data_IF_337538395106
#
_entry.id   IF_337538395106
#
_cell.length_a   1.000
_cell.length_b   1.000
_cell.length_c   1.000
_cell.angle_alpha   90.00
_cell.angle_beta   90.00
_cell.angle_gamma   90.00
#
_symmetry.space_group_name_H-M   'P 1'
#
loop_
_entity.id
_entity.type
_entity.pdbx_description
1 polymer ?
#
# COMPACT_ATOMS: atom_id res chain seq x y z
N UNK A 1 4.53 15.14 6.60
CA UNK A 1 4.32 16.58 6.28
C UNK A 1 3.89 17.38 7.64
N UNK A 2 4.06 18.63 7.50
CA UNK A 2 4.19 19.53 8.99
C UNK A 2 2.44 20.56 8.89
N UNK A 3 1.71 20.06 8.31
CA UNK A 3 -0.12 20.74 7.99
C UNK A 3 -0.81 20.22 9.52
N UNK A 4 -1.37 20.93 10.14
CA UNK A 4 -2.36 20.39 11.24
C UNK A 4 -3.33 20.63 10.70
N UNK A 5 -3.62 18.61 10.99
CA UNK A 5 -4.44 17.52 10.40
C UNK A 5 -5.55 17.61 10.65
N UNK A 6 -6.02 18.28 11.87
CA UNK A 6 -7.70 19.37 12.08
C UNK A 6 -8.18 20.34 11.57
N UNK A 7 -6.97 21.23 11.15
CA UNK A 7 -7.05 22.16 10.64
C UNK A 7 -7.46 21.67 8.74
N UNK A 8 -6.54 20.84 8.69
CA UNK A 8 -6.82 20.38 6.62
C UNK A 8 -8.12 19.58 6.53
N UNK A 9 -8.06 18.68 7.87
CA UNK A 9 -9.65 18.14 7.63
C UNK A 9 -10.86 18.84 7.72
N UNK A 10 -10.72 19.87 8.32
CA UNK A 10 -11.86 20.66 8.52
C UNK A 10 -12.38 21.81 7.38
N UNK A 11 -10.97 22.38 6.64
CA UNK A 11 -10.87 22.80 4.88
C UNK A 11 -11.84 22.22 4.24
N UNK A 12 -10.95 20.49 4.14
CA UNK A 12 -11.67 19.79 2.88
C UNK A 12 -12.51 19.21 3.32
N UNK A 13 -13.58 19.39 4.68
CA UNK A 13 -14.95 18.57 4.93
C UNK A 13 -15.36 19.74 4.52
N UNK A 14 -15.31 21.60 4.42
CA UNK A 14 -16.02 22.14 4.10
C UNK A 14 -16.32 22.20 2.66
N UNK A 15 -14.30 22.35 1.76
CA UNK A 15 -14.50 22.93 0.57
C UNK A 15 -14.41 21.99 -0.64
N UNK A 16 -14.41 20.60 0.04
CA UNK A 16 -13.93 19.54 -1.59
C UNK A 16 -15.34 18.79 -1.42
N UNK A 17 -15.64 18.12 -2.92
CA UNK A 17 -16.38 17.48 -3.26
C UNK A 17 -17.13 16.16 -2.25
N UNK A 18 -15.44 15.52 -1.57
CA UNK A 18 -15.48 14.85 -0.61
C UNK A 18 -15.64 15.22 0.65
N UNK A 19 -16.62 16.31 1.08
CA UNK A 19 -16.67 16.69 2.34
C UNK A 19 -17.28 15.74 3.21
N UNK A 20 -18.06 15.01 3.00
CA UNK A 20 -18.68 13.85 4.11
C UNK A 20 -17.75 13.12 4.49
N UNK A 21 -16.74 12.62 3.69
CA UNK A 21 -15.30 11.38 4.20
C UNK A 21 -14.42 12.50 4.55
N UNK A 22 -13.97 13.72 4.53
CA UNK A 22 -13.04 14.63 4.80
C UNK A 22 -13.69 15.13 6.65
N UNK A 23 -15.46 15.20 6.77
CA UNK A 23 -15.89 15.53 8.10
C UNK A 23 -15.58 13.89 9.28
N UNK A 24 -16.02 13.11 8.53
CA UNK A 24 -15.89 11.45 8.98
C UNK A 24 -14.31 11.56 9.76
N UNK A 25 -13.35 11.40 8.53
CA UNK A 25 -11.91 11.39 8.94
C UNK A 25 -11.65 12.41 10.57
N UNK A 26 -12.18 14.08 10.39
CA UNK A 26 -12.01 15.16 11.35
C UNK A 26 -12.85 14.42 12.74
N UNK A 27 -13.86 13.80 12.62
CA UNK A 27 -14.02 13.37 14.29
C UNK A 27 -13.31 12.25 14.25
N UNK A 28 -13.07 11.75 13.75
CA UNK A 28 -12.04 10.50 13.87
C UNK A 28 -10.89 10.93 14.75
N UNK A 29 -10.20 12.46 13.93
CA UNK A 29 -8.73 13.04 14.32
C UNK A 29 -9.19 13.66 16.09
N UNK A 30 -10.48 13.95 15.87
CA UNK A 30 -10.88 14.35 17.40
C UNK A 30 -10.98 13.03 18.55
N UNK A 31 -11.37 12.44 18.12
CA UNK A 31 -11.37 10.64 18.95
C UNK A 31 -9.77 10.30 19.29
N UNK A 32 -9.12 10.60 18.34
CA UNK A 32 -7.18 10.30 18.90
C UNK A 32 -7.15 11.64 19.51
N UNK A 33 -7.10 12.82 19.74
CA UNK A 33 -6.92 13.43 20.80
C UNK A 33 -7.65 13.53 22.18
N UNK A 34 -8.78 13.54 22.11
CA UNK A 34 -9.45 13.09 23.49
C UNK A 34 -9.09 11.78 24.15
N UNK A 35 -8.72 10.97 23.46
CA UNK A 35 -7.54 9.89 24.04
C UNK A 35 -6.35 10.09 24.58
N UNK A 36 -5.97 11.53 24.13
CA UNK A 36 -4.53 11.94 24.56
C UNK A 36 -3.64 11.01 23.69
N UNK A 37 -3.69 10.29 22.38
CA UNK A 37 -2.84 9.76 21.68
C UNK A 37 -1.53 10.55 21.55
N UNK A 38 -2.07 11.83 20.86
CA UNK A 38 -0.64 13.12 20.64
C UNK A 38 -2.00 14.28 21.14
N UNK A 39 -0.41 15.19 21.44
CA UNK A 39 -1.29 16.59 21.65
C UNK A 39 -1.58 17.21 20.52
N UNK A 40 -3.05 18.01 20.20
CA UNK A 40 -3.09 19.17 19.24
C UNK A 40 -1.93 19.46 17.99
N UNK A 41 -0.79 19.93 18.74
CA UNK A 41 0.06 20.48 18.36
C UNK A 41 1.24 19.59 17.36
N UNK A 42 1.16 18.66 18.22
CA UNK A 42 1.83 17.38 17.63
C UNK A 42 1.21 16.70 16.57
N UNK A 43 -0.16 16.62 16.10
CA UNK A 43 -0.93 16.26 15.35
C UNK A 43 -1.02 16.48 14.05
N UNK A 44 0.40 16.24 13.65
CA UNK A 44 0.70 16.68 11.61
C UNK A 44 0.34 16.20 10.96
N UNK A 45 0.73 16.04 10.01
CA UNK A 45 0.39 15.42 9.02
C UNK A 45 0.65 16.11 7.37
N UNK A 46 0.07 15.13 6.18
CA UNK A 46 -0.08 15.72 4.88
C UNK A 46 -1.31 16.86 5.14
N UNK A 47 -1.23 17.56 3.72
CA UNK A 47 -2.16 19.03 3.50
C UNK A 47 -3.55 17.90 3.75
N UNK A 48 -3.55 16.51 3.32
CA UNK A 48 -5.44 16.37 3.09
C UNK A 48 -4.89 15.13 4.23
N UNK A 49 -4.70 15.00 5.29
CA UNK A 49 -5.17 14.90 6.57
C UNK A 49 -4.45 13.56 6.91
N UNK A 50 -3.62 12.86 6.13
CA UNK A 50 -2.77 11.41 6.67
C UNK A 50 -1.93 11.89 7.28
N UNK A 51 -1.55 11.12 8.63
CA UNK A 51 -0.89 11.53 10.02
C UNK A 51 0.28 10.25 10.02
N UNK A 52 1.35 11.17 10.65
CA UNK A 52 2.24 9.95 10.81
C UNK A 52 3.39 9.29 9.95
N UNK A 53 4.46 8.62 10.63
CA UNK A 53 5.35 8.19 9.70
C UNK A 53 4.64 7.48 8.44
N UNK A 54 3.31 6.77 8.80
CA UNK A 54 2.58 5.48 7.54
C UNK A 54 2.04 6.47 6.97
N UNK A 55 1.71 7.96 6.93
CA UNK A 55 0.89 8.28 7.10
C UNK A 55 -1.16 8.09 6.39
N UNK A 56 -1.12 7.06 7.83
CA UNK A 56 -2.19 6.83 8.52
C UNK A 56 -3.62 8.14 8.27
N UNK A 57 -4.47 7.71 7.53
CA UNK A 57 -5.72 8.76 7.56
C UNK A 57 -6.09 8.22 9.06
N UNK A 58 -7.35 9.07 9.77
CA UNK A 58 -7.67 9.39 11.55
C UNK A 58 -8.27 7.80 11.79
N UNK A 59 -9.27 7.63 10.71
CA UNK A 59 -10.09 6.24 10.73
C UNK A 59 -9.02 4.96 10.89
N UNK A 60 -8.30 4.97 10.03
CA UNK A 60 -7.56 4.13 9.79
C UNK A 60 -6.37 3.67 10.89
N UNK A 61 -5.97 5.01 11.67
CA UNK A 61 -4.84 4.94 12.81
C UNK A 61 -6.29 4.28 14.23
N UNK A 62 -7.48 4.99 14.31
CA UNK A 62 -8.17 4.20 14.99
C UNK A 62 -8.29 2.46 15.37
N UNK A 63 -8.36 2.03 13.79
CA UNK A 63 -8.66 0.98 13.77
C UNK A 63 -7.64 -0.03 13.57
N UNK A 64 -6.30 0.59 13.33
CA UNK A 64 -5.21 -0.33 12.62
C UNK A 64 -4.01 0.11 13.15
N UNK A 65 -3.70 1.01 14.05
CA UNK A 65 -2.53 1.57 14.32
C UNK A 65 -2.05 0.33 15.85
N UNK A 66 -0.51 -0.13 16.09
CA UNK A 66 -0.34 -0.70 16.99
C UNK A 66 0.53 -0.39 18.23
N UNK A 67 0.48 -0.77 19.17
CA UNK A 67 1.32 -0.37 20.33
C UNK A 67 2.39 -1.66 20.14
N UNK A 68 3.38 -1.32 19.40
CA UNK A 68 3.94 -2.18 19.59
C UNK A 68 4.99 -2.18 20.83
N UNK A 69 5.83 -1.05 21.08
CA UNK A 69 6.45 -0.68 22.60
C UNK A 69 5.85 -1.34 23.96
N UNK A 70 4.21 -0.98 23.79
CA UNK A 70 3.82 -1.54 24.82
C UNK A 70 3.50 -0.44 25.85
N UNK A 71 3.81 1.10 25.18
CA UNK A 71 3.35 1.95 25.99
C UNK A 71 1.89 2.38 26.42
N UNK A 72 0.96 2.04 26.11
CA UNK A 72 0.05 1.99 26.60
C UNK A 72 -0.90 2.73 24.84
N UNK A 73 -0.31 3.40 24.12
CA UNK A 73 -0.81 3.48 22.79
C UNK A 73 -0.05 3.94 21.79
N UNK A 74 -0.79 3.76 20.84
CA UNK A 74 0.15 3.91 19.45
C UNK A 74 0.91 5.06 19.35
N UNK A 75 1.79 5.30 18.72
CA UNK A 75 2.36 6.52 18.83
C UNK A 75 3.50 6.20 16.82
N UNK A 76 2.55 6.91 16.09
CA UNK A 76 2.99 6.97 14.68
C UNK A 76 3.84 7.39 14.44
N UNK A 77 3.75 8.98 15.14
CA UNK A 77 4.49 9.93 14.85
C UNK A 77 5.97 10.07 14.87
N UNK A 78 6.81 9.30 16.23
CA UNK A 78 8.14 9.31 16.69
C UNK A 78 8.44 8.26 16.87
N UNK A 79 7.48 7.16 17.36
CA UNK A 79 8.17 5.50 17.44
C UNK A 79 8.01 4.81 15.79
N UNK A 80 9.42 4.78 15.35
CA UNK A 80 9.65 3.98 14.62
C UNK A 80 9.54 2.45 14.39
N UNK A 81 9.12 1.90 15.73
CA UNK A 81 8.48 0.47 15.87
C UNK A 81 7.20 0.12 15.74
N UNK A 82 6.38 1.17 16.36
CA UNK A 82 5.06 1.17 15.89
C UNK A 82 4.27 1.70 14.85
N UNK A 83 5.15 2.28 14.15
CA UNK A 83 4.81 2.64 12.87
C UNK A 83 5.24 0.88 12.12
N UNK A 84 6.36 0.81 12.04
CA UNK A 84 5.71 -0.43 10.85
C UNK A 84 5.39 -1.81 11.43
N UNK A 85 5.18 -1.51 12.98
CA UNK A 85 3.92 -2.76 13.44
C UNK A 85 2.41 -2.25 12.86
N UNK A 86 2.13 -1.85 12.62
CA UNK A 86 0.72 -0.42 12.43
C UNK A 86 0.14 -0.62 10.68
N UNK A 87 1.93 -0.31 9.76
CA UNK A 87 2.33 -0.55 8.39
C UNK A 87 1.91 -2.11 8.44
N UNK A 88 2.33 -3.38 8.97
CA UNK A 88 2.26 -4.39 9.41
C UNK A 88 0.62 -5.26 9.01
N UNK A 89 0.59 -4.44 10.48
CA UNK A 89 -0.79 -4.78 11.02
C UNK A 89 -1.93 -4.58 10.07
N UNK A 90 -1.69 -3.45 8.82
CA UNK A 90 -2.95 -2.73 7.88
C UNK A 90 -2.67 -4.06 6.54
N UNK A 91 -1.37 -4.13 6.42
CA UNK A 91 -1.22 -5.24 5.06
C UNK A 91 -1.83 -6.33 5.69
N UNK A 92 -1.56 -6.85 7.08
CA UNK A 92 -2.13 -8.51 7.07
C UNK A 92 -3.75 -8.15 7.04
N UNK A 93 -4.14 -7.34 7.72
CA UNK A 93 -5.88 -6.72 7.82
C UNK A 93 -6.51 -6.66 6.47
N UNK A 94 -5.50 -5.93 5.51
CA UNK A 94 -5.69 -6.26 3.90
C UNK A 94 -5.70 -7.22 3.52
N UNK A 95 -5.64 -8.40 3.73
CA UNK A 95 -4.93 -9.89 3.37
C UNK A 95 -3.74 -9.95 2.85
N UNK A 96 -2.91 -10.27 3.42
CA UNK A 96 -1.19 -9.97 3.04
C UNK A 96 -1.60 -11.62 3.39
N UNK A 97 -0.90 -12.37 2.22
CA UNK A 97 -0.76 -13.84 2.33
C UNK A 97 0.47 -13.98 2.58
N UNK A 98 0.99 -14.38 3.90
CA UNK A 98 2.68 -14.83 4.65
C UNK A 98 2.93 -15.75 3.35
N UNK A 99 4.43 -15.59 3.11
CA UNK A 99 5.02 -16.42 2.45
C UNK A 99 4.95 -16.21 0.77
N UNK A 100 3.66 -15.86 0.16
CA UNK A 100 3.60 -15.19 -1.13
C UNK A 100 4.16 -14.24 -1.40
N UNK A 101 5.15 -14.11 -2.44
CA UNK A 101 5.88 -12.84 -3.57
C UNK A 101 4.50 -12.14 -3.63
N UNK A 102 5.04 -10.33 -3.92
CA UNK A 102 4.26 -9.92 -4.54
C UNK A 102 4.32 -10.07 -6.02
N UNK A 103 4.91 -9.77 -6.40
CA UNK A 103 5.64 -10.38 -7.91
C UNK A 103 6.63 -10.49 -8.28
N UNK A 104 7.46 -10.23 -9.70
CA UNK A 104 8.54 -10.27 -10.00
C UNK A 104 8.64 -9.65 -11.53
N UNK A 105 9.89 -9.46 -11.91
CA UNK A 105 10.19 -9.01 -13.08
C UNK A 105 10.44 -10.35 -14.42
N UNK A 106 9.73 -9.57 -15.45
CA UNK A 106 9.64 -11.00 -16.55
C UNK A 106 10.13 -10.73 -17.66
N UNK A 107 10.89 -11.37 -18.89
CA UNK A 107 11.17 -11.36 -20.01
C UNK A 107 9.84 -11.68 -20.97
N UNK A 108 9.02 -10.61 -21.53
CA UNK A 108 8.17 -11.26 -22.72
C UNK A 108 9.10 -11.90 -24.05
N UNK A 109 7.95 -13.18 -24.42
CA UNK A 109 8.57 -13.66 -25.37
C UNK A 109 7.97 -12.88 -26.92
N UNK A 110 8.63 -13.37 -27.65
CA UNK A 110 8.68 -12.34 -28.87
C UNK A 110 6.71 -12.92 -29.04
N UNK A 111 6.35 -13.71 -29.36
CA UNK A 111 4.69 -13.88 -29.38
C UNK A 111 3.88 -13.11 -28.77
N UNK A 112 4.17 -12.99 -27.62
CA UNK A 112 3.49 -12.23 -26.63
C UNK A 112 2.96 -10.80 -27.30
N UNK A 113 1.51 -10.20 -27.66
CA UNK A 113 1.87 -8.93 -28.05
C UNK A 113 0.70 -8.33 -26.38
N UNK A 114 1.88 -7.23 -25.55
CA UNK A 114 1.05 -6.72 -24.73
C UNK A 114 -0.34 -6.09 -25.07
N UNK A 115 -0.47 -5.55 -25.85
CA UNK A 115 -1.40 -4.18 -26.33
C UNK A 115 -2.72 -5.51 -26.76
N UNK A 116 -2.53 -6.23 -26.47
CA UNK A 116 -3.95 -7.39 -26.56
C UNK A 116 -4.72 -8.13 -25.69
N UNK A 117 -3.21 -7.72 -23.83
CA UNK A 117 -3.50 -8.30 -22.56
C UNK A 117 -4.37 -7.44 -21.87
N UNK A 118 -5.42 -8.02 -21.31
CA UNK A 118 -6.58 -7.13 -20.59
C UNK A 118 -5.63 -7.30 -18.94
N UNK A 119 -5.07 -5.43 -18.76
CA UNK A 119 -4.29 -5.25 -17.49
C UNK A 119 -5.53 -5.99 -16.35
N UNK A 120 -6.54 -5.99 -16.21
CA UNK A 120 -7.36 -6.17 -15.14
C UNK A 120 -7.19 -7.75 -15.06
N UNK A 121 -7.08 -8.94 -16.19
CA UNK A 121 -7.11 -10.09 -16.35
C UNK A 121 -6.18 -10.90 -15.44
N UNK A 122 -6.37 -11.41 -14.36
CA UNK A 122 -5.57 -12.58 -13.51
C UNK A 122 -5.32 -13.75 -14.14
N UNK A 123 -4.66 -14.41 -14.58
CA UNK A 123 -4.47 -16.33 -15.06
C UNK A 123 -4.00 -16.68 -14.28
N UNK A 124 -3.48 -17.55 -14.00
CA UNK A 124 -2.05 -18.93 -13.57
C UNK A 124 -1.14 -18.07 -13.69
N UNK A 125 0.20 -18.83 -13.20
CA UNK A 125 1.48 -18.47 -13.04
C UNK A 125 1.91 -19.08 -14.57
N UNK A 126 1.67 -20.72 -14.29
CA UNK A 126 1.70 -21.67 -15.36
C UNK A 126 1.29 -20.89 -17.16
N UNK A 127 -0.35 -20.41 -16.60
CA UNK A 127 -0.62 -19.74 -18.18
C UNK A 127 0.22 -18.82 -19.01
N UNK A 128 0.61 -17.81 -17.96
CA UNK A 128 1.76 -17.06 -18.52
C UNK A 128 3.13 -17.63 -18.71
N UNK A 129 3.47 -19.04 -18.55
CA UNK A 129 5.15 -19.38 -18.43
C UNK A 129 4.67 -20.04 -20.06
N UNK A 130 3.44 -20.65 -19.91
CA UNK A 130 3.40 -21.66 -21.43
C UNK A 130 3.12 -20.68 -22.89
N UNK A 131 2.54 -19.68 -22.01
CA UNK A 131 2.44 -18.32 -23.69
C UNK A 131 4.02 -17.40 -24.07
N UNK A 132 5.18 -17.64 -23.21
CA UNK A 132 6.00 -17.92 -23.27
C UNK A 132 6.96 -16.47 -22.51
N UNK A 133 6.59 -16.28 -21.21
CA UNK A 133 6.51 -15.02 -20.46
C UNK A 133 8.11 -16.18 -19.93
N UNK A 134 9.00 -15.63 -19.61
CA UNK A 134 10.20 -16.26 -19.38
C UNK A 134 10.32 -15.69 -17.45
N UNK A 135 10.45 -16.35 -16.32
CA UNK A 135 11.01 -15.45 -14.96
C UNK A 135 12.40 -15.37 -15.29
N UNK A 136 13.04 -14.59 -14.39
CA UNK A 136 14.76 -14.20 -13.92
C UNK A 136 15.21 -15.33 -13.16
N UNK A 137 16.40 -15.41 -13.77
CA UNK A 137 17.00 -16.60 -12.32
C UNK A 137 17.05 -16.19 -10.75
N UNK A 138 16.48 -14.79 -10.38
CA UNK A 138 16.30 -14.50 -9.03
C UNK A 138 14.87 -14.25 -8.63
N UNK A 139 13.91 -14.87 -9.56
CA UNK A 139 12.56 -15.24 -9.18
C UNK A 139 12.07 -15.77 -8.07
N UNK A 140 11.35 -15.04 -7.80
CA UNK A 140 10.67 -15.48 -5.92
C UNK A 140 10.40 -16.61 -6.16
N UNK A 141 10.16 -17.55 -5.11
CA UNK A 141 9.39 -18.65 -4.83
C UNK A 141 8.04 -18.64 -5.39
N UNK A 142 7.48 -19.42 -6.33
CA UNK A 142 5.79 -19.21 -6.65
C UNK A 142 5.63 -20.67 -7.44
N UNK A 143 4.19 -20.37 -6.66
CA UNK A 143 3.72 -22.07 -8.21
C UNK A 143 2.84 -22.11 -8.78
N UNK A 144 2.80 -22.62 -9.92
CA UNK A 144 2.40 -22.52 -11.03
C UNK A 144 0.82 -22.09 -11.29
N UNK A 145 -0.48 -22.45 -10.40
CA UNK A 145 -1.63 -22.42 -10.48
C UNK A 145 -1.78 -20.50 -9.29
N UNK A 146 -0.58 -19.99 -8.85
CA UNK A 146 -0.94 -18.58 -8.80
C UNK A 146 -1.52 -17.36 -8.98
N UNK A 147 -2.30 -16.89 -8.99
CA UNK A 147 -2.63 -15.86 -10.14
C UNK A 147 -1.83 -14.52 -10.64
N UNK A 148 -1.46 -14.34 -11.43
CA UNK A 148 -0.62 -13.57 -11.89
C UNK A 148 -1.18 -12.70 -12.82
N UNK A 149 -0.97 -11.32 -12.44
CA UNK A 149 -1.11 -10.18 -13.83
C UNK A 149 -0.21 -9.83 -14.53
N UNK A 150 -0.29 -9.35 -15.46
CA UNK A 150 0.88 -8.47 -16.36
C UNK A 150 1.05 -7.26 -16.16
N UNK A 151 1.66 -6.42 -15.54
CA UNK A 151 1.60 -4.89 -15.85
C UNK A 151 2.97 -4.35 -16.47
N UNK A 152 2.98 -3.26 -17.06
CA UNK A 152 3.87 -2.77 -18.27
C UNK A 152 3.82 -1.37 -17.28
N UNK A 153 4.77 -0.81 -16.49
CA UNK A 153 4.55 0.87 -15.97
C UNK A 153 4.80 1.68 -16.91
N UNK A 154 5.79 1.68 -17.39
CA UNK A 154 6.41 2.02 -18.28
C UNK A 154 5.65 1.79 -20.11
N UNK A 155 4.69 0.83 -20.22
CA UNK A 155 4.15 0.54 -21.71
C UNK A 155 4.97 -0.28 -22.03
N UNK A 156 4.45 -0.12 -23.59
CA UNK A 156 5.74 -1.45 -24.54
C UNK A 156 6.46 -1.24 -24.58
N UNK A 157 7.69 -2.14 -24.30
CA UNK A 157 9.08 -1.63 -24.86
C UNK A 157 9.75 -1.49 -23.06
N UNK A 158 8.67 -0.87 -22.20
CA UNK A 158 9.47 -1.02 -20.80
C UNK A 158 9.53 -2.15 -20.01
N UNK A 159 10.15 -2.16 -18.83
CA UNK A 159 10.06 -3.15 -17.94
C UNK A 159 8.45 -4.19 -17.92
N UNK A 160 8.80 -5.10 -17.67
CA UNK A 160 7.26 -6.21 -17.24
C UNK A 160 7.43 -6.66 -16.01
N UNK A 161 6.11 -6.77 -15.41
CA UNK A 161 6.17 -7.46 -14.30
C UNK A 161 5.35 -8.61 -14.63
N UNK A 162 4.82 -9.74 -14.01
CA UNK A 162 3.57 -10.40 -13.22
C UNK A 162 3.82 -10.08 -11.95
N UNK A 163 2.47 -9.46 -11.76
CA UNK A 163 2.07 -9.64 -9.68
C UNK A 163 1.39 -10.32 -9.31
N UNK A 164 1.20 -10.92 -8.07
CA UNK A 164 0.39 -11.37 -7.26
C UNK A 164 -0.74 -10.70 -6.25
N UNK A 165 -1.52 -11.47 -5.77
CA UNK A 165 -2.15 -10.97 -4.80
C UNK A 165 -1.72 -10.11 -4.21
N UNK A 166 -0.77 -10.43 -3.22
CA UNK A 166 0.24 -9.20 -2.35
C UNK A 166 0.11 -7.84 -3.21
N UNK A 167 0.88 -7.79 -4.54
CA UNK A 167 0.24 -6.38 -4.86
C UNK A 167 -0.92 -5.83 -5.01
N UNK A 168 -1.87 -6.53 -5.03
CA UNK A 168 -3.25 -5.58 -4.99
C UNK A 168 -3.29 -5.34 -3.26
N UNK A 169 -2.71 -5.93 -2.77
CA UNK A 169 -3.05 -5.63 -0.84
C UNK A 169 -1.80 -4.26 -0.91
N UNK A 170 -0.73 -3.90 -1.31
CA UNK A 170 0.11 -2.91 -1.18
C UNK A 170 -0.85 -2.18 -2.14
N UNK A 171 -1.60 -1.99 -3.00
CA UNK A 171 -2.68 -0.88 -3.97
C UNK A 171 -3.62 -0.32 -3.21
N UNK A 172 -4.03 -1.33 -2.14
CA UNK A 172 -4.96 -1.11 -0.78
C UNK A 172 -4.44 0.12 0.00
N UNK A 173 -3.17 -0.10 0.22
CA UNK A 173 -2.47 1.54 0.74
C UNK A 173 -2.28 2.56 0.23
N UNK A 174 -1.92 2.57 -1.39
CA UNK A 174 -1.87 3.76 -2.09
C UNK A 174 -2.33 3.06 -3.74
N UNK A 175 -3.18 3.40 -4.22
CA UNK A 175 -3.41 2.68 -5.29
C UNK A 175 -2.99 2.61 -6.60
N UNK A 176 -1.85 3.54 -6.82
CA UNK A 176 -0.77 3.75 -7.69
C UNK A 176 0.05 2.57 -7.93
N UNK A 177 -0.09 1.71 -9.12
CA UNK A 177 1.00 0.73 -9.63
C UNK A 177 2.64 1.30 -9.38
N UNK A 178 3.04 2.59 -9.65
CA UNK A 178 4.21 2.62 -9.47
C UNK A 178 4.39 2.84 -8.18
N UNK A 179 4.18 3.20 -6.76
CA UNK A 179 3.83 3.17 -5.64
C UNK A 179 4.14 1.69 -5.07
N UNK A 180 3.35 1.03 -5.81
CA UNK A 180 3.15 -0.87 -5.26
C UNK A 180 4.68 -1.57 -5.97
N UNK A 181 4.74 -1.02 -7.00
CA UNK A 181 6.24 -1.76 -7.31
C UNK A 181 7.66 -1.56 -6.24
N UNK A 182 7.47 0.04 -6.50
CA UNK A 182 8.63 0.61 -5.75
C UNK A 182 8.48 -0.13 -4.15
N UNK A 183 7.34 0.14 -3.68
CA UNK A 183 7.71 -0.65 -2.22
C UNK A 183 8.03 -2.22 -2.05
N UNK A 184 7.25 -2.87 -3.31
CA UNK A 184 7.67 -4.50 -3.41
C UNK A 184 9.26 -4.52 -3.80
N UNK A 185 9.67 -3.63 -5.03
CA UNK A 185 11.20 -3.50 -5.27
C UNK A 185 12.34 -3.15 -3.98
N UNK A 186 12.09 -2.08 -2.94
CA UNK A 186 12.62 -1.70 -1.83
C UNK A 186 12.47 -3.19 -1.14
N UNK A 187 11.35 -3.70 -0.84
CA UNK A 187 10.75 -4.94 0.22
C UNK A 187 11.80 -6.53 -0.56
N UNK A 188 12.20 -6.53 -1.84
CA UNK A 188 13.27 -7.39 -1.88
C UNK A 188 14.32 -7.04 -2.01
N UNK A 189 14.81 -5.78 -1.71
CA UNK A 189 16.28 -5.47 -1.36
C UNK A 189 16.73 -5.53 0.22
N UNK A 190 15.92 -5.21 0.98
CA UNK A 190 16.06 -5.70 2.34
C UNK A 190 15.96 -6.98 3.17
N UNK A 191 15.47 -7.70 2.08
CA UNK A 191 15.24 -8.93 3.08
C UNK A 191 16.40 -9.93 2.30
#
# INVERSE_FOLDING_TARGET
GGFSVVQALATLGWASHRGAYFRSELIAALHILDRGAISPQGMTGSYAGAMGQPQFMPSVYLKLAVDYEGQGRPNIWTSTPDSLASIANYLRKSGWHAGEPWGEQVVLGPNIQPAGIDPDQAQPLGSWLSMGVRRLPRAPAAYASLPARLILPDGVGGDSYLVYPNFKVIRRYNPSDFYALSVGLLGDIVT
#
